data_IF_970286789296
#
_entry.id   IF_970286789296
#
_cell.length_a   1.000
_cell.length_b   1.000
_cell.length_c   1.000
_cell.angle_alpha   90.00
_cell.angle_beta   90.00
_cell.angle_gamma   90.00
#
_symmetry.space_group_name_H-M   'P 1'
#
loop_
_entity.id
_entity.type
_entity.pdbx_description
1 polymer ?
#
# COMPACT_ATOMS: atom_id res chain seq x y z
N UNK A 1 -25.43 -18.51 12.54
CA UNK A 1 -24.96 -18.47 14.00
C UNK A 1 -22.97 -18.71 13.92
N UNK A 2 -22.76 -19.78 12.82
CA UNK A 2 -21.24 -20.06 13.04
C UNK A 2 -20.24 -18.89 12.84
N UNK A 3 -20.42 -17.90 11.95
CA UNK A 3 -19.74 -16.96 11.74
C UNK A 3 -19.77 -15.72 13.03
N UNK A 4 -21.16 -15.60 13.84
CA UNK A 4 -21.03 -14.89 15.34
C UNK A 4 -20.04 -15.77 16.17
N UNK A 5 -20.33 -17.07 16.25
CA UNK A 5 -19.32 -18.09 17.00
C UNK A 5 -17.89 -17.86 16.89
N UNK A 6 -17.19 -17.53 15.68
CA UNK A 6 -16.09 -17.75 15.26
C UNK A 6 -15.47 -16.23 15.73
N UNK A 7 -16.33 -14.94 14.97
CA UNK A 7 -16.01 -13.67 15.32
C UNK A 7 -15.96 -12.97 16.48
N UNK A 8 -17.27 -13.26 17.23
CA UNK A 8 -17.72 -13.09 18.64
C UNK A 8 -16.62 -13.01 19.73
N UNK A 9 -15.09 -13.98 20.04
CA UNK A 9 -14.08 -14.07 20.54
C UNK A 9 -13.33 -12.60 19.96
N UNK A 10 -12.88 -12.41 19.04
CA UNK A 10 -12.21 -11.64 18.19
C UNK A 10 -12.52 -9.96 18.77
N UNK A 11 -14.09 -9.93 18.60
CA UNK A 11 -14.75 -8.77 19.05
C UNK A 11 -14.56 -8.77 20.33
N UNK A 12 -14.67 -9.85 21.43
CA UNK A 12 -14.41 -9.37 22.92
C UNK A 12 -12.91 -8.71 23.15
N UNK A 13 -12.15 -9.74 22.86
CA UNK A 13 -10.85 -9.40 22.69
C UNK A 13 -10.11 -8.24 22.55
N UNK A 14 -10.67 -7.53 21.15
CA UNK A 14 -10.35 -6.16 20.81
C UNK A 14 -10.87 -4.86 22.09
N UNK A 15 -12.46 -5.52 22.47
CA UNK A 15 -13.29 -4.68 23.46
C UNK A 15 -12.67 -4.71 24.97
N UNK A 16 -11.97 -6.06 25.17
CA UNK A 16 -11.18 -5.75 26.38
C UNK A 16 -9.86 -5.18 26.32
N UNK A 17 -9.14 -5.22 25.25
CA UNK A 17 -7.80 -4.35 25.07
C UNK A 17 -7.91 -3.44 24.31
N UNK A 18 -9.05 -2.54 24.51
CA UNK A 18 -9.46 -1.24 24.00
C UNK A 18 -9.24 -0.87 25.67
N UNK A 19 -9.85 -0.39 26.74
CA UNK A 19 -9.40 0.04 27.92
C UNK A 19 -7.68 0.18 28.41
N UNK A 20 -7.07 -1.10 27.98
CA UNK A 20 -5.67 -1.39 28.04
C UNK A 20 -4.71 -0.08 27.18
N UNK A 21 -5.42 -0.07 25.81
CA UNK A 21 -4.96 0.32 24.97
C UNK A 21 -4.53 2.22 24.92
N UNK A 22 -6.21 2.70 25.42
CA UNK A 22 -6.49 4.24 26.28
C UNK A 22 -5.46 4.35 27.07
N UNK A 23 -5.38 3.22 28.13
CA UNK A 23 -4.26 3.44 29.25
C UNK A 23 -2.52 4.02 28.49
N UNK A 24 -2.41 2.78 27.36
CA UNK A 24 -0.38 2.49 26.74
C UNK A 24 -0.47 4.16 25.81
N UNK A 25 -1.83 4.53 25.08
CA UNK A 25 -2.37 5.70 24.50
C UNK A 25 -1.76 7.06 25.49
N UNK A 26 -2.29 7.20 26.60
CA UNK A 26 -2.38 8.57 27.56
C UNK A 26 -0.49 8.46 28.21
N UNK A 27 0.38 7.41 27.70
CA UNK A 27 1.78 7.48 27.97
C UNK A 27 2.75 8.41 27.26
N UNK A 28 2.90 9.13 26.69
CA UNK A 28 3.63 10.35 25.74
C UNK A 28 4.78 9.66 25.31
N UNK A 29 5.46 8.28 25.86
CA UNK A 29 6.58 7.62 25.25
C UNK A 29 5.68 7.11 24.23
N UNK A 30 5.08 5.81 24.76
CA UNK A 30 4.49 4.81 23.80
C UNK A 30 3.50 6.12 22.57
N UNK A 31 3.08 6.99 22.78
CA UNK A 31 2.66 8.38 21.31
C UNK A 31 4.42 8.15 20.64
N UNK A 32 5.19 8.49 21.16
CA UNK A 32 6.12 8.90 20.16
C UNK A 32 6.54 7.48 19.57
N UNK A 33 6.69 7.10 19.97
CA UNK A 33 7.32 5.65 19.84
C UNK A 33 5.91 5.17 18.30
N UNK A 34 4.83 5.15 18.38
CA UNK A 34 3.98 4.83 17.27
C UNK A 34 4.27 6.24 16.59
N UNK A 35 4.21 7.06 16.54
CA UNK A 35 4.82 8.25 15.33
C UNK A 35 5.95 7.94 14.61
N UNK A 36 7.19 7.07 15.29
CA UNK A 36 7.92 6.95 15.08
C UNK A 36 7.91 5.77 13.81
N UNK A 37 7.40 4.55 14.13
CA UNK A 37 6.70 3.36 13.42
C UNK A 37 5.88 3.96 12.76
N UNK A 38 4.86 4.75 12.43
CA UNK A 38 4.26 5.46 11.32
C UNK A 38 5.31 6.31 10.46
N UNK A 39 6.14 6.82 10.62
CA UNK A 39 7.09 7.30 10.20
C UNK A 39 8.24 6.36 9.60
N UNK A 40 8.36 5.38 9.89
CA UNK A 40 9.55 4.18 9.43
C UNK A 40 8.12 3.55 8.88
N UNK A 41 7.26 3.15 8.34
CA UNK A 41 6.35 2.82 7.65
C UNK A 41 6.00 3.26 6.30
N UNK A 42 6.05 4.74 6.67
CA UNK A 42 6.05 5.47 5.44
C UNK A 42 7.04 5.65 5.04
N UNK A 43 8.54 5.66 5.49
CA UNK A 43 9.97 5.80 4.90
C UNK A 43 10.14 4.81 4.13
N UNK A 44 9.79 3.30 4.96
CA UNK A 44 9.74 1.91 4.33
C UNK A 44 9.24 2.07 2.91
N UNK A 45 7.41 2.31 2.90
CA UNK A 45 7.00 2.45 1.72
C UNK A 45 7.61 3.45 0.73
N UNK A 46 7.98 4.53 0.73
CA UNK A 46 8.46 5.27 0.10
C UNK A 46 9.84 4.55 -0.41
N UNK A 47 11.22 3.62 0.53
CA UNK A 47 12.38 3.30 0.05
C UNK A 47 11.67 1.95 -0.94
N UNK A 48 10.58 1.48 -0.36
CA UNK A 48 9.83 0.69 -1.25
C UNK A 48 9.44 0.99 -2.85
N UNK A 49 9.12 2.10 -2.86
CA UNK A 49 8.56 2.57 -4.18
C UNK A 49 9.96 3.17 -4.79
N UNK A 50 11.16 3.17 -4.37
CA UNK A 50 12.56 3.64 -5.04
C UNK A 50 13.14 2.38 -5.70
N UNK A 51 13.64 1.91 -4.36
CA UNK A 51 14.52 0.15 -4.68
C UNK A 51 13.70 -1.20 -5.12
N UNK A 52 12.54 -1.48 -4.88
CA UNK A 52 11.93 -2.60 -5.36
C UNK A 52 11.05 -2.84 -6.53
N UNK A 53 10.29 -1.18 -6.75
CA UNK A 53 9.42 -1.51 -7.94
C UNK A 53 9.58 -0.40 -8.81
N UNK A 54 11.18 0.41 -8.71
CA UNK A 54 11.66 1.47 -9.70
C UNK A 54 12.57 0.57 -10.43
N UNK A 55 13.63 -0.53 -9.63
CA UNK A 55 14.41 -1.14 -10.17
C UNK A 55 14.15 -2.58 -11.20
N UNK A 56 12.72 -3.17 -10.35
CA UNK A 56 12.68 -4.24 -11.21
C UNK A 56 11.33 -3.87 -12.07
N UNK A 57 10.44 -2.99 -12.38
CA UNK A 57 9.20 -2.07 -13.26
C UNK A 57 10.42 -1.20 -14.69
N UNK A 58 11.44 -1.01 -14.65
CA UNK A 58 12.01 0.06 -15.68
C UNK A 58 13.35 -0.76 -16.08
N UNK A 59 13.66 -1.58 -17.15
CA UNK A 59 14.31 -1.97 -18.16
C UNK A 59 15.01 -1.11 -19.34
N UNK A 60 14.48 0.09 -19.35
CA UNK A 60 14.71 0.69 -20.68
C UNK A 60 13.80 2.52 -20.61
N UNK A 61 14.08 3.45 -21.37
CA UNK A 61 12.92 4.34 -21.52
C UNK A 61 11.66 4.73 -22.08
N UNK A 62 11.56 3.31 -22.31
CA UNK A 62 9.81 2.99 -22.90
C UNK A 62 9.28 2.24 -22.06
N UNK A 63 9.40 1.51 -20.81
CA UNK A 63 8.48 1.40 -19.35
C UNK A 63 8.45 2.85 -18.46
N UNK A 64 9.67 4.08 -18.99
CA UNK A 64 9.01 5.51 -17.87
C UNK A 64 8.29 6.11 -18.80
N UNK A 65 7.60 5.85 -20.00
CA UNK A 65 7.01 6.75 -21.05
C UNK A 65 5.58 6.18 -20.48
N UNK A 66 5.43 4.84 -20.63
CA UNK A 66 4.19 3.87 -20.32
C UNK A 66 3.43 4.43 -18.46
N UNK A 67 5.31 4.59 -17.83
CA UNK A 67 4.01 4.84 -16.17
C UNK A 67 3.90 6.29 -16.16
N UNK A 68 4.52 7.20 -16.79
CA UNK A 68 3.97 8.42 -17.11
C UNK A 68 2.58 8.45 -17.61
N UNK A 69 2.48 8.26 -18.48
CA UNK A 69 1.04 8.02 -19.19
C UNK A 69 -0.10 7.42 -17.98
N UNK A 70 0.24 6.36 -17.47
CA UNK A 70 -0.39 5.68 -16.88
C UNK A 70 -0.62 6.62 -15.48
N UNK A 71 -0.02 7.22 -14.87
CA UNK A 71 0.42 8.53 -13.86
C UNK A 71 -0.86 9.46 -14.21
N UNK A 72 -0.53 9.80 -15.62
CA UNK A 72 -1.23 10.98 -15.88
C UNK A 72 -2.73 10.98 -15.89
N UNK A 73 -3.03 9.28 -16.53
CA UNK A 73 -4.66 8.49 -16.47
C UNK A 73 -4.65 8.78 -15.27
N UNK A 74 -3.80 8.04 -14.54
CA UNK A 74 -4.20 8.06 -12.96
C UNK A 74 -4.91 9.16 -12.10
N UNK A 75 -4.09 10.38 -12.62
CA UNK A 75 -4.04 11.58 -11.35
C UNK A 75 -4.94 12.65 -12.78
N UNK A 76 -5.36 12.55 -13.85
CA UNK A 76 -6.15 13.33 -15.12
C UNK A 76 -6.86 12.83 -14.53
N UNK A 77 -7.56 11.56 -14.97
CA UNK A 77 -8.49 10.62 -15.27
C UNK A 77 -9.63 10.06 -14.07
N UNK A 78 -8.42 10.41 -13.14
CA UNK A 78 -9.60 9.76 -11.90
C UNK A 78 -10.44 7.97 -11.85
N UNK A 79 -9.33 7.91 -12.95
CA UNK A 79 -9.73 6.19 -13.27
C UNK A 79 -9.46 4.96 -12.02
N UNK A 80 -10.53 4.28 -12.20
CA UNK A 80 -10.73 3.00 -11.03
C UNK A 80 -8.66 2.31 -11.53
N UNK A 81 -8.48 2.00 -10.20
CA UNK A 81 -6.37 1.61 -10.14
C UNK A 81 -6.79 0.28 -11.01
N UNK A 82 -7.76 -0.38 -10.65
CA UNK A 82 -7.32 -1.59 -11.34
C UNK A 82 -7.35 -1.72 -13.38
N UNK A 83 -8.45 -0.64 -13.66
CA UNK A 83 -7.92 -0.16 -15.07
C UNK A 83 -6.94 0.27 -15.57
N UNK A 84 -6.01 0.57 -14.62
CA UNK A 84 -4.15 1.07 -15.18
C UNK A 84 -3.84 0.18 -15.01
N UNK A 85 -3.45 -0.71 -14.05
CA UNK A 85 -2.92 -2.22 -13.62
C UNK A 85 -2.81 -2.86 -15.17
N UNK A 86 -4.19 -3.40 -15.21
CA UNK A 86 -4.67 -4.17 -16.62
C UNK A 86 -4.02 -3.24 -17.94
N UNK A 87 -4.29 -2.03 -17.90
CA UNK A 87 -3.71 -1.57 -19.33
C UNK A 87 -2.07 -1.70 -19.43
N UNK A 88 -1.56 -1.37 -17.64
CA UNK A 88 -0.01 -1.29 -18.17
C UNK A 88 0.32 -2.72 -18.24
N UNK A 89 -0.27 -4.02 -17.62
CA UNK A 89 -0.06 -5.24 -17.29
C UNK A 89 -0.18 -5.68 -18.87
N UNK A 90 -1.18 -5.13 -19.80
CA UNK A 90 -1.09 -5.19 -21.51
C UNK A 90 -0.27 -5.00 -22.37
N UNK A 91 0.46 -3.44 -22.20
CA UNK A 91 1.15 -2.85 -22.52
C UNK A 91 2.64 -3.86 -22.18
N UNK A 92 2.83 -3.40 -21.18
CA UNK A 92 3.89 -4.34 -21.11
C UNK A 92 4.57 -5.37 -21.40
N UNK A 93 3.22 -6.47 -21.74
CA UNK A 93 3.65 -7.54 -22.32
C UNK A 93 4.01 -7.44 -23.84
N UNK A 94 2.87 -6.77 -24.51
CA UNK A 94 3.14 -6.01 -25.68
C UNK A 94 4.88 -6.18 -26.10
N UNK A 95 5.25 -4.95 -25.05
CA UNK A 95 6.53 -4.61 -25.46
C UNK A 95 7.92 -5.54 -24.73
N UNK A 96 7.26 -6.47 -24.15
CA UNK A 96 7.92 -8.28 -23.92
C UNK A 96 7.85 -8.99 -24.66
N UNK A 97 7.04 -9.14 -25.91
CA UNK A 97 6.79 -9.83 -26.74
C UNK A 97 7.14 -9.42 -28.29
N UNK A 98 7.50 -7.88 -28.11
CA UNK A 98 8.17 -7.68 -29.46
C UNK A 98 9.47 -7.42 -29.42
N UNK A 99 10.33 -7.08 -28.17
CA UNK A 99 11.54 -7.23 -27.97
C UNK A 99 12.22 -8.48 -28.08
#
# INVERSE_FOLDING_TARGET
LALVAIFLPSFLLVAGALPFWEALRANRHCRAALGGVNAAVVGLLAAALIHPVGSSAIHGLADLGLALMALAALMRWRLPPWLVVLGCAGGGWLIAAVG
#
